data_IF_074163696689
#
_entry.id   IF_074163696689
#
_cell.length_a   1.000
_cell.length_b   1.000
_cell.length_c   1.000
_cell.angle_alpha   90.00
_cell.angle_beta   90.00
_cell.angle_gamma   90.00
#
_symmetry.space_group_name_H-M   'P 1'
#
loop_
_entity.id
_entity.type
_entity.pdbx_description
1 polymer ?
#
# COMPACT_ATOMS: atom_id res chain seq x y z
N UNK A 1 -31.48 -56.38 -14.96
CA UNK A 1 -30.75 -56.10 -14.01
C UNK A 1 -29.50 -55.19 -14.42
N UNK A 2 -29.81 -53.60 -14.50
CA UNK A 2 -29.02 -52.90 -15.33
C UNK A 2 -28.54 -52.00 -14.21
N UNK A 3 -26.99 -51.68 -14.71
CA UNK A 3 -25.89 -50.33 -14.29
C UNK A 3 -25.83 -50.13 -15.62
N UNK A 4 -25.59 -48.41 -15.24
CA UNK A 4 -24.99 -47.28 -14.61
C UNK A 4 -24.69 -46.10 -14.63
N UNK A 5 -24.68 -45.32 -13.48
CA UNK A 5 -24.47 -44.06 -13.14
C UNK A 5 -25.16 -42.89 -14.40
N UNK A 6 -26.16 -42.23 -13.74
CA UNK A 6 -26.37 -40.49 -14.17
C UNK A 6 -25.33 -39.30 -13.43
N UNK A 7 -24.24 -39.19 -14.25
CA UNK A 7 -24.24 -37.51 -14.34
C UNK A 7 -24.98 -36.74 -15.17
N UNK A 8 -26.19 -36.04 -14.69
CA UNK A 8 -26.91 -35.10 -15.40
C UNK A 8 -26.06 -34.12 -15.92
N UNK A 9 -24.93 -33.90 -16.86
CA UNK A 9 -24.95 -33.35 -17.69
C UNK A 9 -25.93 -32.74 -18.29
N UNK A 10 -26.64 -30.54 -17.95
CA UNK A 10 -27.37 -29.98 -19.07
C UNK A 10 -26.27 -29.30 -19.56
N UNK A 11 -25.58 -29.39 -20.48
CA UNK A 11 -24.79 -28.45 -21.83
C UNK A 11 -26.08 -27.92 -22.42
N UNK A 12 -26.54 -27.04 -22.24
CA UNK A 12 -27.25 -25.72 -23.22
C UNK A 12 -26.44 -25.03 -24.02
N UNK A 13 -26.17 -25.22 -25.09
CA UNK A 13 -25.00 -24.77 -26.31
C UNK A 13 -25.60 -23.58 -26.79
N UNK A 14 -25.54 -22.25 -26.61
CA UNK A 14 -25.09 -20.95 -27.61
C UNK A 14 -24.32 -19.85 -26.70
N UNK A 15 -22.80 -19.82 -27.11
CA UNK A 15 -22.46 -18.44 -27.20
C UNK A 15 -23.08 -17.55 -27.32
N UNK A 16 -23.11 -16.60 -26.50
CA UNK A 16 -23.42 -14.83 -26.46
C UNK A 16 -22.21 -14.68 -25.87
N UNK A 17 -21.27 -14.39 -26.57
CA UNK A 17 -20.13 -13.11 -26.38
C UNK A 17 -20.41 -12.15 -26.34
N UNK A 18 -20.35 -10.94 -25.56
CA UNK A 18 -20.36 -9.75 -25.15
C UNK A 18 -20.23 -9.24 -26.37
N UNK A 19 -21.73 -8.57 -26.43
CA UNK A 19 -21.92 -7.92 -27.61
C UNK A 19 -21.45 -6.41 -27.38
N UNK A 20 -20.44 -6.20 -28.34
CA UNK A 20 -20.38 -4.40 -28.20
C UNK A 20 -21.48 -3.18 -28.94
N UNK A 21 -21.36 -2.66 -27.47
CA UNK A 21 -22.33 -1.20 -28.10
C UNK A 21 -21.83 -1.37 -29.67
N UNK A 22 -23.43 -0.69 -30.17
CA UNK A 22 -23.76 -0.19 -32.05
C UNK A 22 -22.65 1.14 -32.00
N UNK A 23 -22.26 1.46 -31.19
CA UNK A 23 -21.47 2.80 -31.49
C UNK A 23 -19.94 2.65 -31.49
N UNK A 24 -19.41 1.63 -31.38
CA UNK A 24 -17.82 1.18 -30.93
C UNK A 24 -17.70 0.22 -32.43
N UNK A 25 -18.37 -0.75 -32.62
CA UNK A 25 -18.66 -0.90 -33.88
C UNK A 25 -18.34 -0.45 -35.34
N UNK A 26 -17.82 0.03 -35.51
CA UNK A 26 -17.78 0.86 -37.10
C UNK A 26 -17.30 -0.40 -38.53
N UNK A 27 -17.82 -0.50 -38.79
CA UNK A 27 -18.29 -1.67 -39.84
C UNK A 27 -19.12 -0.52 -41.42
N UNK A 28 -18.08 -0.71 -42.17
CA UNK A 28 -18.72 -0.36 -43.90
C UNK A 28 -19.88 0.17 -44.26
N UNK A 29 -19.95 -0.28 -45.50
CA UNK A 29 -19.50 0.83 -46.86
C UNK A 29 -19.80 1.36 -47.40
N UNK A 30 -19.51 2.36 -48.51
CA UNK A 30 -19.95 3.26 -49.42
C UNK A 30 -19.07 2.71 -50.66
N UNK A 31 -20.39 1.97 -51.57
CA UNK A 31 -19.89 1.37 -52.80
C UNK A 31 -19.37 2.64 -54.02
N UNK A 32 -18.90 2.22 -54.81
CA UNK A 32 -18.67 2.73 -56.06
C UNK A 32 -17.87 4.22 -56.34
N UNK A 33 -16.90 4.51 -56.67
CA UNK A 33 -15.93 4.65 -58.35
C UNK A 33 -14.65 4.29 -58.06
N UNK A 34 -14.25 3.96 -59.66
CA UNK A 34 -13.44 3.37 -59.89
C UNK A 34 -11.96 4.52 -60.84
N UNK A 35 -11.07 4.15 -60.16
CA UNK A 35 -9.70 5.00 -60.50
C UNK A 35 -8.57 5.64 -59.41
N UNK A 36 -7.58 4.94 -59.05
CA UNK A 36 -6.08 5.48 -59.85
C UNK A 36 -5.18 4.98 -58.62
N UNK A 37 -3.78 3.88 -59.67
CA UNK A 37 -2.52 3.56 -59.04
C UNK A 37 -2.20 4.94 -58.87
N UNK A 38 -1.46 5.04 -57.68
CA UNK A 38 -0.68 5.24 -56.87
C UNK A 38 0.26 4.75 -55.82
N UNK A 39 1.83 5.30 -55.77
CA UNK A 39 2.81 4.30 -54.94
C UNK A 39 2.62 4.71 -53.38
N UNK A 40 1.81 3.72 -52.28
CA UNK A 40 2.22 3.67 -51.33
C UNK A 40 3.38 4.35 -50.71
N UNK A 41 3.28 5.67 -50.00
CA UNK A 41 4.27 5.91 -49.21
C UNK A 41 4.86 5.23 -48.11
N UNK A 42 6.22 4.48 -48.25
CA UNK A 42 6.84 3.52 -46.90
C UNK A 42 6.93 4.63 -46.04
N UNK A 43 5.89 3.82 -44.93
CA UNK A 43 5.90 4.02 -43.50
C UNK A 43 7.16 3.56 -43.12
N UNK A 44 7.97 3.91 -42.40
CA UNK A 44 9.54 3.63 -42.22
C UNK A 44 9.28 2.60 -40.58
N UNK A 45 9.55 1.15 -40.83
CA UNK A 45 9.74 0.11 -39.40
C UNK A 45 9.88 0.69 -38.60
N UNK A 46 9.37 0.38 -37.30
CA UNK A 46 9.88 0.37 -36.10
C UNK A 46 10.98 0.23 -35.45
N UNK A 47 11.75 -0.83 -36.51
CA UNK A 47 13.49 -1.28 -35.92
C UNK A 47 14.13 -0.50 -36.50
N UNK A 48 13.84 1.12 -37.29
CA UNK A 48 14.62 1.96 -37.69
C UNK A 48 14.37 3.43 -36.78
N UNK A 49 13.84 3.34 -35.43
CA UNK A 49 13.92 4.11 -34.83
C UNK A 49 15.09 3.69 -33.76
N UNK A 50 15.19 2.76 -33.59
CA UNK A 50 16.30 2.90 -32.30
C UNK A 50 17.81 3.10 -32.52
N UNK A 51 17.72 3.50 -33.77
CA UNK A 51 19.13 4.05 -34.09
C UNK A 51 19.43 5.30 -33.95
N UNK A 52 18.63 6.65 -33.67
CA UNK A 52 19.24 8.04 -33.19
C UNK A 52 19.60 8.35 -31.75
N UNK A 53 20.26 8.84 -31.36
CA UNK A 53 20.94 9.30 -29.93
C UNK A 53 19.69 10.52 -29.16
N UNK A 54 18.78 10.52 -28.39
CA UNK A 54 18.15 11.36 -28.30
C UNK A 54 18.59 12.15 -27.63
N UNK A 55 19.59 12.46 -28.06
CA UNK A 55 20.23 14.30 -27.55
C UNK A 55 19.73 15.52 -28.04
N UNK A 56 18.18 15.71 -28.16
CA UNK A 56 17.66 17.08 -28.37
C UNK A 56 16.66 17.44 -27.54
N UNK A 57 15.90 17.63 -26.19
CA UNK A 57 15.28 18.35 -25.69
C UNK A 57 15.70 19.25 -24.68
N UNK A 58 15.83 20.54 -25.84
CA UNK A 58 16.45 21.68 -24.72
C UNK A 58 15.26 23.05 -24.46
N UNK A 59 14.43 22.34 -23.96
CA UNK A 59 13.09 23.25 -23.55
C UNK A 59 13.13 23.21 -22.14
N UNK A 60 14.05 22.67 -21.41
CA UNK A 60 14.04 23.14 -19.60
C UNK A 60 15.39 23.96 -19.80
N UNK A 61 15.06 25.36 -19.40
CA UNK A 61 16.78 25.47 -18.58
C UNK A 61 16.47 25.22 -17.52
N UNK A 62 17.75 24.95 -16.63
CA UNK A 62 17.57 24.84 -15.75
C UNK A 62 17.02 25.94 -14.77
N UNK A 63 18.24 27.15 -15.20
CA UNK A 63 17.60 28.66 -14.45
C UNK A 63 16.33 29.01 -14.06
N UNK A 64 15.11 28.17 -14.58
CA UNK A 64 13.62 28.66 -14.55
C UNK A 64 12.80 28.43 -13.15
N UNK A 65 13.79 27.19 -12.68
CA UNK A 65 12.98 27.02 -11.40
C UNK A 65 13.63 26.81 -9.91
N UNK A 66 14.65 27.62 -10.27
CA UNK A 66 15.40 28.15 -9.49
C UNK A 66 14.92 29.33 -8.37
N UNK A 67 14.29 30.04 -7.29
CA UNK A 67 13.89 30.70 -6.77
C UNK A 67 15.22 31.72 -6.17
N UNK A 68 15.14 32.76 -6.31
CA UNK A 68 16.39 33.80 -6.01
C UNK A 68 17.02 33.70 -4.64
N UNK A 69 17.69 33.15 -4.05
CA UNK A 69 18.58 33.15 -2.89
C UNK A 69 19.04 31.37 -2.76
N UNK A 70 18.43 30.38 -3.16
CA UNK A 70 19.27 29.07 -3.66
C UNK A 70 20.07 28.30 -3.75
N UNK A 71 21.00 29.63 -4.23
CA UNK A 71 22.61 29.46 -4.64
C UNK A 71 23.44 28.85 -2.99
N UNK A 72 23.22 27.56 -3.45
CA UNK A 72 24.02 26.97 -2.31
C UNK A 72 25.72 26.89 -2.36
N UNK A 73 26.71 27.59 -1.46
CA UNK A 73 27.86 27.83 -2.13
C UNK A 73 28.69 26.09 -2.65
N UNK A 74 29.48 26.54 -2.95
CA UNK A 74 29.90 25.14 -3.75
C UNK A 74 30.40 24.59 -2.63
N UNK A 75 30.52 22.54 -2.17
CA UNK A 75 30.61 22.52 -1.41
C UNK A 75 32.66 22.47 -1.26
N UNK A 76 33.37 23.52 -0.26
CA UNK A 76 34.54 23.25 -0.22
C UNK A 76 35.21 22.01 0.21
N UNK A 77 36.17 21.06 -0.39
CA UNK A 77 36.72 20.09 0.56
C UNK A 77 37.89 20.65 1.42
N UNK A 78 37.38 20.50 2.30
CA UNK A 78 38.09 20.79 3.83
C UNK A 78 38.56 19.82 4.75
N UNK A 79 39.42 18.84 4.41
CA UNK A 79 40.15 18.10 5.59
C UNK A 79 41.51 18.17 5.22
N UNK A 80 42.05 19.18 5.83
CA UNK A 80 44.02 19.30 5.83
C UNK A 80 44.27 17.70 6.58
N UNK A 81 45.22 17.19 5.75
CA UNK A 81 45.59 15.63 6.65
C UNK A 81 46.81 16.11 7.11
N UNK A 82 47.03 15.41 8.52
CA UNK A 82 48.46 15.91 8.52
C UNK A 82 49.82 15.62 7.55
N UNK A 83 50.52 15.86 7.36
CA UNK A 83 52.32 15.42 6.86
C UNK A 83 52.76 14.25 7.35
N UNK A 84 53.17 13.48 7.23
CA UNK A 84 53.89 12.50 7.67
C UNK A 84 53.06 11.11 7.94
N UNK A 85 52.67 10.44 7.01
CA UNK A 85 52.54 8.78 6.53
C UNK A 85 52.77 8.62 5.42
N UNK A 86 53.81 8.41 5.03
CA UNK A 86 53.82 7.72 3.43
C UNK A 86 52.75 6.34 3.60
N UNK A 87 52.67 5.81 1.91
CA UNK A 87 51.78 4.24 1.71
C UNK A 87 52.77 2.92 2.87
N UNK A 88 51.83 3.15 3.67
CA UNK A 88 52.21 1.74 4.47
C UNK A 88 51.71 0.62 3.24
N UNK A 89 52.36 -0.21 2.73
CA UNK A 89 52.12 -1.34 1.99
C UNK A 89 50.91 -2.20 2.52
N UNK A 90 50.44 -2.28 1.63
CA UNK A 90 49.53 -3.42 1.49
C UNK A 90 50.70 -4.52 1.04
N UNK A 91 50.68 -5.48 1.11
CA UNK A 91 51.98 -6.67 1.35
C UNK A 91 51.38 -7.45 -0.39
N UNK A 92 51.45 -7.27 -1.53
CA UNK A 92 51.62 -7.63 -2.33
C UNK A 92 51.45 -9.80 -2.45
N UNK A 93 51.61 -10.39 -1.50
CA UNK A 93 51.22 -11.57 -1.33
C UNK A 93 49.88 -11.65 -0.87
N UNK A 94 48.94 -11.09 -0.63
CA UNK A 94 47.22 -11.84 -0.72
C UNK A 94 46.75 -11.82 -1.66
N UNK A 95 46.87 -12.81 -2.14
CA UNK A 95 45.85 -13.51 -3.16
C UNK A 95 44.83 -14.07 -2.66
N UNK A 96 43.26 -13.61 -2.54
CA UNK A 96 42.17 -14.23 -2.96
C UNK A 96 41.38 -15.27 -3.58
N UNK A 97 41.74 -16.85 -2.72
CA UNK A 97 41.19 -17.89 -3.21
C UNK A 97 40.24 -17.50 -4.31
N UNK A 98 40.36 -18.31 -5.44
CA UNK A 98 39.54 -17.33 -6.29
C UNK A 98 38.21 -18.49 -6.45
N UNK A 99 37.20 -18.11 -6.32
CA UNK A 99 35.78 -18.57 -6.64
C UNK A 99 35.72 -19.47 -7.76
N UNK A 100 35.50 -20.68 -7.45
CA UNK A 100 35.60 -21.37 -8.74
C UNK A 100 34.33 -20.83 -9.86
N UNK A 101 33.99 -20.79 -11.23
CA UNK A 101 33.38 -20.59 -11.77
C UNK A 101 32.14 -21.21 -11.34
N UNK A 102 31.60 -20.31 -11.10
CA UNK A 102 29.85 -20.93 -11.47
C UNK A 102 29.07 -20.59 -12.75
N UNK A 103 29.16 -21.82 -13.23
CA UNK A 103 28.25 -22.64 -14.64
C UNK A 103 26.74 -22.11 -14.58
N UNK A 104 26.29 -20.97 -15.19
CA UNK A 104 25.45 -20.31 -15.51
C UNK A 104 24.17 -22.02 -15.40
N UNK A 105 23.19 -22.50 -14.94
CA UNK A 105 22.90 -23.33 -15.04
C UNK A 105 22.21 -23.30 -16.80
N UNK A 106 22.72 -24.56 -17.27
CA UNK A 106 22.52 -24.91 -18.63
C UNK A 106 20.67 -24.93 -18.76
N UNK A 107 19.99 -24.04 -19.91
CA UNK A 107 18.60 -23.93 -20.40
C UNK A 107 18.16 -25.69 -20.47
N UNK A 108 18.19 -26.33 -19.69
CA UNK A 108 17.13 -27.57 -19.69
C UNK A 108 16.49 -27.59 -20.67
N UNK A 109 15.54 -28.04 -21.93
CA UNK A 109 14.01 -28.00 -22.55
C UNK A 109 13.50 -28.41 -22.14
N UNK A 110 12.03 -27.95 -21.93
CA UNK A 110 10.60 -28.78 -22.03
C UNK A 110 10.34 -29.52 -21.47
N UNK A 111 9.55 -29.29 -20.35
CA UNK A 111 8.12 -30.29 -19.47
C UNK A 111 7.20 -29.57 -20.42
N UNK A 112 6.34 -30.20 -21.07
CA UNK A 112 5.04 -29.96 -21.54
C UNK A 112 4.43 -29.79 -20.69
N UNK A 113 3.27 -28.61 -20.73
CA UNK A 113 2.43 -28.12 -19.17
C UNK A 113 3.17 -27.37 -18.64
N UNK A 114 2.57 -26.20 -18.21
CA UNK A 114 3.19 -24.96 -17.18
C UNK A 114 3.53 -23.25 -18.17
N UNK A 115 2.22 -23.15 -18.28
CA UNK A 115 2.29 -21.77 -18.61
C UNK A 115 2.55 -20.92 -17.66
N UNK A 116 3.64 -19.81 -17.98
CA UNK A 116 4.00 -18.88 -17.82
C UNK A 116 2.78 -17.86 -17.40
N UNK A 117 2.23 -17.77 -16.43
CA UNK A 117 1.28 -16.47 -16.14
C UNK A 117 2.29 -15.53 -16.19
N UNK A 118 2.30 -14.32 -17.02
CA UNK A 118 2.75 -13.16 -17.42
C UNK A 118 1.83 -12.48 -16.27
N UNK A 119 3.04 -12.13 -15.26
CA UNK A 119 2.13 -11.75 -13.64
C UNK A 119 2.10 -10.03 -14.58
N UNK A 120 0.70 -9.75 -14.39
CA UNK A 120 -0.08 -8.46 -14.46
C UNK A 120 0.82 -7.48 -14.01
N UNK A 121 1.58 -6.35 -14.75
CA UNK A 121 1.77 -5.15 -13.83
C UNK A 121 0.80 -4.33 -13.22
N UNK A 122 0.03 -4.57 -13.18
CA UNK A 122 -1.25 -3.67 -12.34
C UNK A 122 -0.95 -4.36 -11.02
N UNK A 123 -0.99 -5.81 -11.08
CA UNK A 123 -1.04 -6.08 -9.73
C UNK A 123 0.42 -6.12 -8.83
N UNK A 124 1.46 -6.08 -9.73
CA UNK A 124 2.41 -5.53 -9.30
C UNK A 124 2.67 -4.20 -8.78
N UNK A 125 1.84 -3.06 -9.22
CA UNK A 125 1.51 -1.86 -9.19
C UNK A 125 0.85 -1.93 -7.75
N UNK A 126 -0.02 -2.74 -7.57
CA UNK A 126 -1.20 -2.80 -6.29
C UNK A 126 -0.29 -3.36 -4.93
N UNK A 127 0.93 -3.88 -4.88
CA UNK A 127 1.85 -4.59 -4.26
C UNK A 127 3.38 -3.66 -4.17
N UNK A 128 2.76 -2.63 -4.82
CA UNK A 128 3.97 -1.26 -4.90
C UNK A 128 4.00 -0.80 -3.51
N UNK A 129 5.27 -1.48 -2.24
CA UNK A 129 5.10 -0.98 -1.07
C UNK A 129 5.39 0.84 -1.33
N UNK A 130 4.73 2.11 -0.58
CA UNK A 130 4.54 3.06 -0.73
C UNK A 130 5.07 3.41 0.70
N UNK A 131 5.81 3.05 1.78
CA UNK A 131 6.26 3.23 3.21
C UNK A 131 7.75 3.35 3.16
N UNK A 132 7.88 4.31 4.12
CA UNK A 132 9.02 5.20 3.87
C UNK A 132 10.15 4.55 5.56
N UNK A 133 10.08 3.11 5.98
CA UNK A 133 10.34 2.72 7.03
C UNK A 133 11.67 3.48 7.96
N UNK A 134 12.53 3.88 6.91
CA UNK A 134 13.56 4.77 7.32
C UNK A 134 13.11 6.15 7.87
N UNK A 135 12.23 6.87 6.89
CA UNK A 135 12.36 8.35 7.55
C UNK A 135 11.03 7.94 8.16
N UNK A 136 10.21 7.17 8.47
CA UNK A 136 9.36 6.94 10.03
C UNK A 136 10.12 6.80 10.96
N UNK A 137 11.09 5.62 11.03
CA UNK A 137 11.88 5.52 12.25
C UNK A 137 12.91 6.92 12.43
N UNK A 138 13.07 8.40 11.53
CA UNK A 138 14.09 9.15 11.70
C UNK A 138 13.40 9.96 12.55
N UNK A 139 12.10 10.26 11.85
CA UNK A 139 10.90 11.00 13.01
C UNK A 139 10.55 10.68 13.41
N UNK A 140 10.32 9.25 13.81
CA UNK A 140 9.86 9.04 15.61
C UNK A 140 10.95 9.32 16.61
N UNK A 141 11.85 9.02 16.44
CA UNK A 141 13.59 9.36 16.58
C UNK A 141 13.44 10.93 17.50
N UNK A 142 13.46 11.80 16.29
CA UNK A 142 13.40 13.33 16.53
C UNK A 142 12.66 14.13 17.63
N UNK A 143 10.91 12.88 17.61
CA UNK A 143 9.82 12.90 18.48
C UNK A 143 9.80 12.81 19.84
N UNK A 144 11.31 12.20 19.48
CA UNK A 144 11.25 11.31 21.17
C UNK A 144 10.56 9.86 21.34
N UNK A 145 9.69 9.41 20.48
CA UNK A 145 9.10 7.69 20.81
C UNK A 145 10.04 6.99 20.35
N UNK A 146 10.08 5.95 20.81
CA UNK A 146 10.56 4.17 20.68
C UNK A 146 10.18 3.34 20.31
N UNK A 147 11.20 3.05 19.42
CA UNK A 147 11.53 2.08 18.44
C UNK A 147 11.52 0.64 18.79
N UNK A 148 11.20 -0.08 18.22
CA UNK A 148 11.14 -1.94 18.58
C UNK A 148 11.13 -2.62 16.60
N UNK A 149 11.62 -3.19 16.83
CA UNK A 149 11.34 -4.39 15.47
C UNK A 149 10.60 -5.34 15.30
N UNK A 150 9.88 -4.93 16.96
CA UNK A 150 8.31 -6.17 16.67
C UNK A 150 8.60 -7.22 17.38
N UNK A 151 9.95 -7.48 17.96
CA UNK A 151 10.09 -8.75 18.28
C UNK A 151 9.86 -8.82 19.78
N UNK A 152 10.46 -8.07 20.26
CA UNK A 152 10.43 -7.38 22.01
C UNK A 152 9.43 -8.19 22.88
N UNK A 153 9.86 -8.64 23.76
CA UNK A 153 8.19 -9.03 24.51
C UNK A 153 7.22 -8.31 24.86
N UNK A 154 7.09 -6.88 24.81
CA UNK A 154 6.63 -6.10 24.56
C UNK A 154 5.26 -5.47 23.56
N UNK A 155 5.83 -6.34 22.21
CA UNK A 155 5.24 -6.04 21.24
C UNK A 155 4.20 -7.54 21.25
N UNK A 156 4.62 -8.46 21.75
CA UNK A 156 3.46 -9.53 21.56
C UNK A 156 2.04 -9.22 21.78
N UNK A 157 1.88 -8.03 22.98
CA UNK A 157 0.76 -7.21 22.98
C UNK A 157 -0.12 -6.60 21.85
N UNK A 158 0.71 -6.37 20.63
CA UNK A 158 0.13 -6.28 19.50
C UNK A 158 -0.77 -6.86 18.69
N UNK A 159 -0.26 -8.72 18.45
CA UNK A 159 -0.90 -9.22 17.82
C UNK A 159 -2.44 -9.57 18.39
N UNK A 160 -3.39 -9.22 18.68
CA UNK A 160 -4.64 -8.53 18.93
C UNK A 160 -4.52 -7.97 17.67
N UNK A 161 -4.12 -6.71 17.76
CA UNK A 161 -4.41 -6.06 16.58
C UNK A 161 -4.31 -6.49 14.96
N UNK A 162 -3.47 -7.51 14.84
CA UNK A 162 -3.40 -7.93 13.46
C UNK A 162 -4.47 -9.31 13.37
N UNK A 163 -4.38 -9.50 14.40
CA UNK A 163 -5.76 -11.12 14.45
C UNK A 163 -6.88 -10.47 14.62
N UNK A 164 -7.57 -9.56 14.73
CA UNK A 164 -8.84 -8.38 14.85
C UNK A 164 -8.73 -7.23 13.77
N UNK A 165 -8.23 -7.43 12.53
CA UNK A 165 -7.74 -5.99 11.72
C UNK A 165 -8.91 -6.36 10.60
N UNK A 166 -9.26 -5.49 10.27
CA UNK A 166 -10.45 -5.48 9.46
C UNK A 166 -10.01 -6.42 7.60
N UNK A 167 -9.17 -6.24 7.43
CA UNK A 167 -8.71 -7.29 6.35
C UNK A 167 -8.30 -8.35 7.21
N UNK A 168 -8.22 -9.66 6.68
CA UNK A 168 -7.84 -11.44 6.85
C UNK A 168 -6.35 -11.32 6.09
N UNK A 169 -5.88 -10.88 7.25
CA UNK A 169 -4.40 -11.34 7.27
C UNK A 169 -3.64 -12.65 7.84
N UNK A 170 -2.88 -13.56 7.27
CA UNK A 170 -2.53 -14.67 7.26
C UNK A 170 -2.25 -15.28 8.96
N UNK A 171 -1.64 -16.41 9.25
CA UNK A 171 -1.17 -16.37 10.64
C UNK A 171 0.21 -15.92 10.32
N UNK A 172 1.10 -15.82 9.38
CA UNK A 172 2.33 -15.51 9.29
C UNK A 172 2.37 -14.10 9.39
N UNK A 173 1.23 -13.05 9.51
CA UNK A 173 1.49 -11.76 9.80
C UNK A 173 2.11 -11.66 11.35
N UNK A 174 2.94 -10.34 11.23
CA UNK A 174 3.68 -10.17 12.55
C UNK A 174 3.72 -8.62 12.61
N UNK A 175 3.92 -8.00 14.27
CA UNK A 175 4.55 -6.80 13.89
C UNK A 175 5.44 -6.24 13.71
N UNK A 176 5.87 -5.37 13.07
CA UNK A 176 7.43 -4.92 12.55
C UNK A 176 7.38 -3.28 12.77
N UNK A 177 8.89 -3.09 12.68
CA UNK A 177 8.61 -1.51 12.31
C UNK A 177 8.45 -0.74 13.44
N UNK A 178 8.09 -1.41 14.75
CA UNK A 178 6.92 -0.70 16.05
C UNK A 178 7.51 0.84 16.48
N UNK A 179 6.37 2.05 16.74
CA UNK A 179 7.13 2.96 17.05
C UNK A 179 6.02 3.31 17.92
N UNK A 180 6.28 3.84 19.76
CA UNK A 180 5.86 4.35 20.34
C UNK A 180 5.85 5.60 20.58
N UNK A 181 5.19 6.26 21.41
CA UNK A 181 5.05 7.60 21.76
C UNK A 181 3.65 8.41 21.71
N UNK A 182 4.31 9.97 22.18
CA UNK A 182 3.10 10.58 22.19
C UNK A 182 2.76 11.96 20.86
N UNK A 183 1.51 11.77 20.29
CA UNK A 183 1.31 13.01 19.36
C UNK A 183 0.06 13.09 19.79
N UNK A 184 0.25 14.89 20.34
CA UNK A 184 -1.01 15.63 21.11
C UNK A 184 -1.52 14.93 22.67
N UNK A 185 -2.30 14.66 22.89
CA UNK A 185 -3.04 14.29 23.81
C UNK A 185 -3.20 12.49 24.35
N UNK A 186 -2.43 11.98 22.97
CA UNK A 186 -2.82 10.91 22.87
C UNK A 186 -1.60 9.71 23.12
N UNK A 187 -1.31 8.77 23.73
CA UNK A 187 -0.46 8.09 23.81
C UNK A 187 -0.42 7.02 22.49
N UNK A 188 0.61 6.85 21.43
CA UNK A 188 0.35 5.85 20.19
C UNK A 188 1.54 5.14 20.17
N UNK A 189 0.56 3.65 19.54
CA UNK A 189 1.74 2.94 18.92
C UNK A 189 1.29 2.56 17.71
N UNK A 190 2.35 2.81 16.61
CA UNK A 190 2.73 2.82 15.12
C UNK A 190 3.34 1.70 14.99
N UNK A 191 2.65 0.83 13.74
CA UNK A 191 3.55 -0.52 13.46
C UNK A 191 3.05 -1.04 12.15
N UNK A 192 4.11 -1.44 11.51
CA UNK A 192 3.84 -2.25 10.77
C UNK A 192 2.99 -4.37 10.62
N UNK A 193 1.96 -4.07 10.15
CA UNK A 193 1.98 -5.85 10.00
C UNK A 193 2.60 -6.83 8.53
N UNK A 194 3.95 -6.99 9.40
CA UNK A 194 4.77 -7.60 8.08
C UNK A 194 4.43 -9.01 7.93
N UNK A 195 4.46 -9.37 6.80
CA UNK A 195 4.36 -10.54 6.18
C UNK A 195 5.75 -11.23 5.74
N UNK A 196 6.02 -12.30 6.96
CA UNK A 196 7.20 -13.12 6.43
C UNK A 196 7.11 -14.39 5.67
N UNK A 197 8.09 -14.71 5.09
CA UNK A 197 7.89 -15.72 4.05
C UNK A 197 9.59 -16.04 3.79
N UNK A 198 10.08 -16.64 4.30
CA UNK A 198 11.78 -17.08 3.95
C UNK A 198 12.31 -16.50 4.58
N UNK A 199 13.22 -15.61 3.67
CA UNK A 199 14.46 -14.48 3.74
C UNK A 199 13.61 -12.71 3.65
N UNK A 200 12.13 -12.97 3.22
CA UNK A 200 11.29 -11.73 3.22
C UNK A 200 10.69 -11.36 3.72
N UNK A 201 10.67 -9.91 4.07
CA UNK A 201 9.53 -9.36 5.06
C UNK A 201 9.27 -8.45 4.55
N UNK A 202 8.13 -8.17 4.28
CA UNK A 202 7.13 -7.13 3.10
C UNK A 202 6.01 -6.75 4.27
N UNK A 203 6.10 -5.37 4.70
CA UNK A 203 5.13 -4.61 5.17
C UNK A 203 4.25 -4.51 4.25
N UNK A 204 2.93 -5.15 4.74
CA UNK A 204 1.57 -4.46 4.20
C UNK A 204 0.25 -3.78 4.59
N UNK A 205 0.47 -3.64 5.39
CA UNK A 205 -0.59 -2.36 6.46
C UNK A 205 0.26 -1.75 7.40
N UNK A 206 0.08 -0.83 7.61
CA UNK A 206 -0.06 0.33 8.28
C UNK A 206 -1.25 0.49 9.58
N UNK A 207 -0.38 0.01 10.49
CA UNK A 207 -1.45 0.39 11.80
C UNK A 207 -1.11 0.96 12.92
N UNK A 208 -1.96 2.08 12.88
CA UNK A 208 -1.76 2.89 14.40
C UNK A 208 -2.62 2.78 15.52
N UNK A 209 -2.94 2.50 16.45
CA UNK A 209 -3.66 2.39 17.64
C UNK A 209 -3.57 3.16 18.80
N UNK A 210 -4.43 3.85 19.14
CA UNK A 210 -4.56 4.35 20.71
C UNK A 210 -5.24 3.52 21.11
N UNK A 211 -4.16 3.66 23.11
CA UNK A 211 -5.18 2.63 23.88
C UNK A 211 -6.09 3.67 24.36
N UNK A 212 -7.33 2.96 25.11
CA UNK A 212 -7.97 3.41 25.66
C UNK A 212 -8.61 2.85 26.77
N UNK A 213 -8.44 4.09 28.11
CA UNK A 213 -9.78 3.26 29.16
C UNK A 213 -10.82 2.71 28.94
N UNK A 214 -10.80 1.39 29.99
CA UNK A 214 -12.40 0.83 30.19
C UNK A 214 -12.41 -0.63 28.68
N UNK A 215 -13.85 -0.75 28.50
CA UNK A 215 -13.94 -1.40 27.60
C UNK A 215 -14.51 -0.53 26.21
N UNK A 216 -13.87 -0.63 24.71
CA UNK A 216 -14.71 0.25 24.19
C UNK A 216 -15.77 -0.67 23.68
N UNK A 217 -17.04 -0.43 23.21
CA UNK A 217 -17.70 -1.09 21.94
C UNK A 217 -17.75 -0.99 20.84
N UNK A 218 -17.55 -2.34 20.70
CA UNK A 218 -17.14 -3.46 19.55
C UNK A 218 -17.66 -2.72 18.61
N UNK A 219 -17.17 -1.89 17.43
CA UNK A 219 -17.13 -0.93 16.44
C UNK A 219 -16.11 -1.43 15.00
N UNK A 220 -16.74 -0.80 14.14
CA UNK A 220 -15.89 -0.69 13.11
C UNK A 220 -16.06 0.11 11.91
N UNK A 221 -15.69 0.94 11.85
CA UNK A 221 -15.77 2.19 10.86
C UNK A 221 -14.97 2.27 9.52
N UNK A 222 -15.53 2.14 8.73
CA UNK A 222 -15.20 1.71 7.04
C UNK A 222 -15.73 2.78 5.97
N UNK A 223 -14.89 3.04 4.97
CA UNK A 223 -15.61 3.57 3.79
C UNK A 223 -16.34 2.39 3.20
N UNK A 224 -17.44 3.09 2.64
CA UNK A 224 -18.69 2.28 2.32
C UNK A 224 -18.88 1.38 1.07
N UNK A 225 -17.56 1.98 0.18
CA UNK A 225 -16.97 1.13 -0.88
C UNK A 225 -16.30 0.07 -0.83
N UNK A 226 -15.62 -0.28 -0.01
CA UNK A 226 -14.63 -1.42 0.24
C UNK A 226 -15.41 -2.48 1.07
N UNK A 227 -14.79 -3.65 0.42
CA UNK A 227 -15.75 -5.07 0.64
C UNK A 227 -15.59 -4.92 1.94
N UNK A 228 -16.96 -5.78 3.29
CA UNK A 228 -16.76 -6.17 4.14
C UNK A 228 -16.50 -7.45 4.73
N UNK A 229 -15.57 -7.61 5.42
CA UNK A 229 -15.24 -9.23 5.69
C UNK A 229 -15.71 -9.05 7.35
N UNK A 230 -15.74 -9.68 7.62
CA UNK A 230 -15.88 -10.32 9.65
C UNK A 230 -16.55 -9.68 10.53
N UNK A 231 -17.64 -8.94 10.02
CA UNK A 231 -18.65 -8.27 10.26
C UNK A 231 -20.08 -8.84 10.85
N UNK A 232 -19.97 -10.43 11.46
CA UNK A 232 -21.17 -11.04 12.02
C UNK A 232 -21.54 -10.40 13.19
N UNK A 233 -22.69 -10.22 13.63
CA UNK A 233 -23.10 -9.63 14.42
C UNK A 233 -23.48 -7.89 14.71
N UNK A 234 -22.32 -7.30 13.78
CA UNK A 234 -22.85 -6.14 13.75
C UNK A 234 -23.79 -5.52 13.10
N UNK A 235 -24.59 -4.15 13.46
CA UNK A 235 -25.11 -3.22 13.15
C UNK A 235 -24.70 -2.14 12.43
N UNK A 236 -25.29 -1.63 11.78
CA UNK A 236 -25.12 -0.39 11.17
C UNK A 236 -26.04 0.59 12.08
N UNK A 237 -25.27 1.47 12.31
CA UNK A 237 -25.00 2.43 12.67
C UNK A 237 -25.50 4.34 11.46
N UNK A 238 -26.56 4.63 11.64
CA UNK A 238 -26.90 5.46 10.54
C UNK A 238 -26.21 6.90 11.07
N UNK A 239 -25.87 7.29 10.61
CA UNK A 239 -25.45 8.98 10.85
C UNK A 239 -26.66 10.14 10.72
N UNK A 240 -26.69 11.47 11.01
CA UNK A 240 -27.50 12.16 10.92
C UNK A 240 -27.23 13.11 9.79
N UNK A 241 -26.04 12.84 8.98
CA UNK A 241 -25.58 12.93 7.43
C UNK A 241 -25.62 12.17 6.20
N UNK A 242 -26.52 12.30 5.50
CA UNK A 242 -26.77 11.14 4.46
C UNK A 242 -25.51 11.57 3.09
N UNK A 243 -24.75 12.65 2.88
CA UNK A 243 -23.46 12.39 2.66
C UNK A 243 -22.35 12.11 3.40
N UNK A 244 -22.31 11.93 4.55
CA UNK A 244 -21.46 11.29 5.27
C UNK A 244 -21.82 9.09 5.28
N UNK A 245 -22.40 9.07 5.26
CA UNK A 245 -23.50 7.52 5.01
C UNK A 245 -23.27 7.12 3.95
N UNK A 246 -23.22 8.00 2.81
CA UNK A 246 -22.79 7.24 1.32
C UNK A 246 -20.92 7.09 1.26
N UNK A 247 -20.48 7.58 1.87
CA UNK A 247 -18.81 7.36 1.90
C UNK A 247 -18.07 6.55 3.07
N UNK A 248 -19.08 6.74 4.15
CA UNK A 248 -18.67 5.71 5.04
C UNK A 248 -20.14 5.15 5.84
N UNK A 249 -19.23 3.82 6.83
CA UNK A 249 -19.77 3.17 7.56
C UNK A 249 -19.58 2.70 8.66
N UNK A 250 -20.73 3.25 9.25
CA UNK A 250 -20.72 2.96 11.13
C UNK A 250 -21.22 1.68 11.41
N UNK A 251 -20.64 0.19 11.60
CA UNK A 251 -20.71 -1.09 12.04
C UNK A 251 -20.41 -0.96 13.27
N UNK A 252 -21.35 -1.34 14.65
CA UNK A 252 -21.14 -1.96 16.32
C UNK A 252 -21.79 -2.77 16.18
N UNK A 253 -21.70 -3.73 17.54
CA UNK A 253 -22.13 -5.24 18.01
C UNK A 253 -24.00 -4.73 18.65
N UNK A 254 -23.53 -3.42 19.04
CA UNK A 254 -24.80 -2.77 20.18
C UNK A 254 -25.04 -1.54 19.43
N UNK A 255 -26.52 -0.94 19.16
CA UNK A 255 -26.44 0.55 19.09
C UNK A 255 -26.43 0.97 20.49
N UNK A 256 -25.51 1.02 21.05
CA UNK A 256 -24.84 2.18 22.59
C UNK A 256 -25.00 3.69 22.25
N UNK A 257 -25.31 3.97 23.19
CA UNK A 257 -24.89 6.03 23.60
C UNK A 257 -23.51 6.31 22.91
N UNK A 258 -22.34 5.57 22.94
CA UNK A 258 -21.04 5.67 22.74
C UNK A 258 -20.88 5.68 21.51
N UNK A 259 -21.98 4.49 20.67
CA UNK A 259 -21.35 5.01 18.93
C UNK A 259 -22.51 5.94 18.64
N UNK A 260 -23.63 5.93 19.36
CA UNK A 260 -24.90 6.92 18.60
C UNK A 260 -24.12 8.10 18.63
N UNK A 261 -23.06 9.09 19.64
CA UNK A 261 -21.98 10.14 20.08
C UNK A 261 -21.04 9.94 18.70
N UNK A 262 -20.45 8.89 18.09
CA UNK A 262 -19.82 8.71 17.40
C UNK A 262 -20.27 9.09 16.17
N UNK A 263 -21.31 8.62 15.78
CA UNK A 263 -22.37 8.53 14.66
C UNK A 263 -22.37 10.09 14.64
N UNK A 264 -23.12 10.79 15.63
CA UNK A 264 -23.50 12.56 15.64
C UNK A 264 -22.34 13.66 15.50
N UNK A 265 -21.14 12.77 15.84
CA UNK A 265 -20.01 13.95 15.75
C UNK A 265 -19.46 14.36 14.40
N UNK A 266 -19.87 15.76 14.51
CA UNK A 266 -19.35 17.08 13.74
C UNK A 266 -18.01 16.45 12.95
N UNK A 267 -17.15 16.64 14.70
CA UNK A 267 -15.50 16.90 13.61
C UNK A 267 -14.96 16.00 12.91
N UNK A 268 -15.60 14.12 13.84
CA UNK A 268 -15.35 13.16 13.17
C UNK A 268 -15.78 13.37 11.70
N UNK A 269 -16.80 13.58 11.60
CA UNK A 269 -17.65 13.50 10.00
C UNK A 269 -16.57 14.52 8.90
N UNK A 270 -16.58 15.51 9.77
CA UNK A 270 -15.97 16.30 8.81
C UNK A 270 -14.39 15.81 8.68
N UNK A 271 -13.60 16.04 9.68
CA UNK A 271 -11.96 15.33 9.44
C UNK A 271 -12.30 14.09 7.86
N UNK A 272 -13.38 12.79 8.32
CA UNK A 272 -13.39 11.72 7.75
C UNK A 272 -13.52 12.02 5.88
N UNK A 273 -14.73 12.93 5.74
CA UNK A 273 -15.14 13.51 4.52
C UNK A 273 -13.84 14.21 4.03
N UNK A 274 -13.08 15.02 4.38
CA UNK A 274 -11.82 15.30 4.00
C UNK A 274 -10.85 14.62 4.24
N UNK A 275 -10.84 13.34 4.03
CA UNK A 275 -9.66 12.17 4.09
C UNK A 275 -9.80 11.59 2.55
N UNK A 276 -8.69 10.94 2.18
CA UNK A 276 -9.30 9.79 1.15
C UNK A 276 -9.77 8.22 2.12
N UNK A 277 -10.50 7.66 1.38
CA UNK A 277 -10.90 6.88 1.74
C UNK A 277 -10.17 5.57 1.91
N UNK A 278 -8.87 5.88 2.38
CA UNK A 278 -8.29 4.97 2.22
C UNK A 278 -7.77 3.72 3.31
N UNK A 279 -8.57 4.54 4.56
CA UNK A 279 -8.35 4.45 5.35
C UNK A 279 -9.41 3.23 6.98
N UNK A 280 -9.54 2.18 7.20
CA UNK A 280 -10.34 1.43 8.23
C UNK A 280 -9.86 1.91 9.66
N UNK A 281 -11.21 1.63 10.49
CA UNK A 281 -11.15 1.76 11.49
C UNK A 281 -11.76 1.15 12.54
N UNK A 282 -11.25 0.33 14.04
CA UNK A 282 -11.96 -0.48 14.58
C UNK A 282 -11.40 -0.61 16.06
N UNK A 283 -12.45 -1.13 16.73
CA UNK A 283 -12.08 -1.27 18.24
C UNK A 283 -11.28 -2.59 18.45
N UNK A 284 -10.36 -3.34 19.24
CA UNK A 284 -9.74 -4.50 19.89
C UNK A 284 -9.80 -4.24 21.52
N UNK A 285 -9.75 -5.37 22.26
CA UNK A 285 -9.75 -4.92 23.36
C UNK A 285 -8.34 -4.35 23.65
N UNK A 286 -8.69 -3.01 24.87
CA UNK A 286 -7.90 -2.04 24.73
C UNK A 286 -7.08 -0.79 23.79
N UNK A 287 -7.81 -0.92 22.85
CA UNK A 287 -7.58 -0.14 22.05
C UNK A 287 -8.23 0.50 20.74
N UNK A 288 -8.60 1.57 20.15
CA UNK A 288 -8.87 2.19 19.13
C UNK A 288 -7.99 2.12 18.15
N UNK A 289 -7.67 1.35 16.70
CA UNK A 289 -7.22 1.46 15.89
C UNK A 289 -7.07 1.83 14.15
N UNK A 290 -6.40 2.36 13.37
CA UNK A 290 -6.62 2.95 12.01
C UNK A 290 -5.51 2.18 11.38
N UNK A 291 -5.96 1.12 9.87
CA UNK A 291 -5.23 0.59 9.24
C UNK A 291 -5.31 0.87 7.80
N UNK A 292 -4.17 1.11 7.02
CA UNK A 292 -4.36 1.51 5.66
C UNK A 292 -3.37 -0.06 5.09
N UNK A 293 -3.80 -0.58 3.89
CA UNK A 293 -2.83 -1.20 2.95
C UNK A 293 -1.53 -0.57 2.74
N UNK A 294 -0.87 0.02 3.26
CA UNK A 294 0.35 0.39 2.79
C UNK A 294 1.61 0.54 4.43
N UNK A 295 2.45 0.98 4.12
CA UNK A 295 3.74 0.82 4.86
C UNK A 295 3.38 2.13 5.71
N UNK A 296 4.19 2.31 6.67
CA UNK A 296 4.63 3.94 7.43
C UNK A 296 5.17 4.59 6.88
N UNK A 297 4.72 5.99 7.12
CA UNK A 297 5.80 6.77 6.80
C UNK A 297 5.19 8.29 7.86
N UNK A 298 6.14 8.80 7.94
CA UNK A 298 5.74 10.33 8.75
C UNK A 298 4.47 10.65 8.71
N UNK A 299 3.85 10.93 7.48
CA UNK A 299 2.47 11.68 7.03
C UNK A 299 1.52 10.92 7.11
N UNK A 300 1.42 9.41 7.28
CA UNK A 300 0.44 8.57 7.95
C UNK A 300 0.24 8.85 9.06
N UNK A 301 1.46 8.84 9.94
CA UNK A 301 1.12 8.23 11.35
C UNK A 301 0.62 9.83 11.75
N UNK A 302 0.98 10.84 11.36
CA UNK A 302 0.54 12.01 11.49
C UNK A 302 -1.04 12.35 11.10
N UNK A 303 -0.96 11.91 9.76
CA UNK A 303 -2.95 11.96 9.83
C UNK A 303 -3.41 10.37 10.40
N UNK A 304 -2.90 10.01 10.67
CA UNK A 304 -3.76 8.87 11.85
C UNK A 304 -4.07 8.98 13.94
N UNK A 305 -2.77 10.14 13.79
CA UNK A 305 -2.73 10.53 15.02
C UNK A 305 -3.75 11.48 15.06
N UNK A 306 -4.25 12.46 13.54
CA UNK A 306 -5.33 13.77 14.07
C UNK A 306 -6.76 12.81 13.86
N UNK A 307 -6.82 12.12 13.30
CA UNK A 307 -7.93 10.44 13.37
C UNK A 307 -8.42 10.33 14.58
N UNK A 308 -7.20 9.40 14.81
CA UNK A 308 -7.71 9.06 16.54
C UNK A 308 -8.23 10.09 17.85
N UNK A 309 -7.20 11.19 17.67
CA UNK A 309 -7.52 11.82 18.01
C UNK A 309 -8.82 12.33 18.63
N UNK A 310 -9.54 12.55 17.18
CA UNK A 310 -10.81 12.91 16.96
C UNK A 310 -12.15 11.50 17.33
N UNK A 311 -11.89 10.47 17.02
CA UNK A 311 -12.81 8.97 17.29
C UNK A 311 -12.37 8.85 18.71
N UNK A 312 -11.42 8.86 19.65
CA UNK A 312 -10.89 8.49 21.08
C UNK A 312 -11.82 9.98 21.72
N UNK A 313 -12.18 10.89 21.20
CA UNK A 313 -12.47 12.05 21.84
C UNK A 313 -14.15 11.87 21.76
N UNK A 314 -14.53 11.59 20.41
CA UNK A 314 -16.36 11.44 20.55
C UNK A 314 -16.40 10.20 21.40
N UNK A 315 -15.87 8.56 21.47
CA UNK A 315 -15.96 8.13 22.38
C UNK A 315 -15.92 7.83 23.91
N UNK A 316 -14.70 8.96 24.22
CA UNK A 316 -14.35 9.22 25.71
C UNK A 316 -15.67 10.22 26.61
N UNK A 317 -16.10 10.93 25.23
CA UNK A 317 -17.43 12.01 25.80
C UNK A 317 -18.47 11.37 26.90
N UNK A 318 -18.26 11.74 27.95
CA UNK A 318 -19.36 10.65 28.63
C UNK A 318 -19.51 9.36 29.42
N UNK A 319 -18.37 9.28 29.96
CA UNK A 319 -17.85 8.09 30.88
C UNK A 319 -18.14 8.25 32.29
#
# INVERSE_FOLDING_TARGET
MSTPRDRDSNDDDAGRGWQEPAHLGGDQPARDEPVQDGPVPDEPNIADRRSRPRDADHSVDPETWRPPGWDLPPARPERSAPEGAGPAGVDPSWAPPGAPPQEAPARERRGLFGGRRQRDPEMDRAFTYQGDVVGAQGWALQRGWTISDGTAPEDAALLPLITTAPPRMSKDHRPGNVLRGRAGSLDLIAFDAVYTSGRYVVPEYAITAAPLLGTPPALRLSPARLWKHGIGGMVQIPSEDPDFDRRWMLLAAEDGPQVRRLAGDADVRRLLLGTDDGDEFWTTPGFLAAIRPDGHRPELIEHHARLLTALVGALAVGS
#
